data_IF_677273056151
#
_entry.id   IF_677273056151
#
_cell.length_a   1.000
_cell.length_b   1.000
_cell.length_c   1.000
_cell.angle_alpha   90.00
_cell.angle_beta   90.00
_cell.angle_gamma   90.00
#
_symmetry.space_group_name_H-M   'P 1'
#
loop_
_entity.id
_entity.type
_entity.pdbx_description
1 polymer ?
#
# COMPACT_ATOMS: atom_id res chain seq x y z
N UNK A 1 33.38 0.06 -4.13
CA UNK A 1 32.22 0.42 -2.98
C UNK A 1 33.24 -0.22 -1.98
N UNK A 2 33.73 0.44 -1.14
CA UNK A 2 33.57 0.30 0.38
C UNK A 2 32.94 0.66 1.29
N UNK A 3 33.42 -0.36 2.64
CA UNK A 3 32.32 -0.24 3.74
C UNK A 3 31.70 0.87 4.21
N UNK A 4 32.97 2.19 3.69
CA UNK A 4 32.05 3.65 4.02
C UNK A 4 31.07 3.77 3.12
N UNK A 5 31.08 3.51 1.95
CA UNK A 5 29.88 3.87 1.21
C UNK A 5 28.77 3.41 1.26
N UNK A 6 28.69 1.68 1.88
CA UNK A 6 27.47 0.86 2.22
C UNK A 6 26.98 1.58 3.13
N UNK A 7 27.53 2.07 4.38
CA UNK A 7 27.34 2.51 5.69
C UNK A 7 26.36 3.81 4.93
N UNK A 8 26.87 4.84 4.25
CA UNK A 8 26.44 5.80 4.02
C UNK A 8 24.99 5.88 3.45
N UNK A 9 24.85 4.92 2.39
CA UNK A 9 23.83 4.35 1.89
C UNK A 9 22.92 3.72 2.60
N UNK A 10 23.20 3.03 3.92
CA UNK A 10 22.28 3.26 4.67
C UNK A 10 21.66 3.76 5.58
N UNK A 11 22.34 4.63 5.95
CA UNK A 11 22.06 5.80 6.45
C UNK A 11 21.18 6.65 5.67
N UNK A 12 21.24 7.21 4.68
CA UNK A 12 20.28 7.66 3.41
C UNK A 12 18.86 6.99 3.35
N UNK A 13 18.70 5.76 3.16
CA UNK A 13 17.82 4.68 3.02
C UNK A 13 16.81 4.52 4.69
N UNK A 14 17.90 4.95 5.78
CA UNK A 14 16.96 5.04 6.44
C UNK A 14 16.19 6.18 7.18
N UNK A 15 16.68 6.87 7.16
CA UNK A 15 16.44 8.72 6.62
C UNK A 15 15.48 8.86 5.73
N UNK A 16 15.48 8.01 4.53
CA UNK A 16 14.25 8.60 3.83
C UNK A 16 12.95 7.76 4.28
N UNK A 17 12.84 6.22 4.94
CA UNK A 17 11.98 5.74 5.99
C UNK A 17 11.36 6.52 6.96
N UNK A 18 12.68 7.06 7.79
CA UNK A 18 11.71 8.27 8.69
C UNK A 18 10.72 9.21 8.43
N UNK A 19 11.48 9.62 6.93
CA UNK A 19 10.96 10.62 6.50
C UNK A 19 9.26 10.84 5.73
N UNK A 20 9.29 9.63 5.44
CA UNK A 20 7.65 8.75 4.98
C UNK A 20 6.92 8.64 6.24
N UNK A 21 7.38 8.17 7.20
CA UNK A 21 6.75 7.53 8.20
C UNK A 21 6.01 9.13 9.14
N UNK A 22 7.15 10.13 8.82
CA UNK A 22 6.71 11.32 9.68
C UNK A 22 5.32 11.85 8.70
N UNK A 23 5.44 11.88 7.16
CA UNK A 23 4.73 12.26 6.12
C UNK A 23 3.48 11.66 6.78
N UNK A 24 3.27 10.30 6.60
CA UNK A 24 2.09 9.66 6.56
C UNK A 24 1.36 10.30 8.47
N UNK A 25 2.28 10.03 9.62
CA UNK A 25 1.74 10.91 11.00
C UNK A 25 1.21 11.86 10.16
N UNK A 26 1.50 12.74 9.93
CA UNK A 26 1.16 14.26 9.41
C UNK A 26 -0.11 14.31 8.57
N UNK A 27 0.13 13.56 7.45
CA UNK A 27 -1.06 13.39 6.61
C UNK A 27 -2.43 12.49 7.71
N UNK A 28 -2.20 11.63 8.66
CA UNK A 28 -3.70 11.14 9.21
C UNK A 28 -3.74 12.15 10.02
N UNK A 29 -3.32 13.09 10.97
CA UNK A 29 -3.27 14.13 11.63
C UNK A 29 -4.29 15.16 10.90
N UNK A 30 -3.97 15.71 9.47
CA UNK A 30 -4.83 16.13 8.82
C UNK A 30 -5.65 16.29 8.43
N UNK A 31 -5.91 14.60 8.15
CA UNK A 31 -7.63 13.67 7.86
C UNK A 31 -8.14 13.48 9.18
N UNK A 32 -7.72 13.22 10.45
CA UNK A 32 -8.48 13.58 11.46
C UNK A 32 -9.10 14.69 11.67
N UNK A 33 -8.11 15.54 11.49
CA UNK A 33 -9.06 17.27 11.95
C UNK A 33 -10.28 17.14 10.61
N UNK A 34 -10.20 16.70 9.49
CA UNK A 34 -11.49 17.03 8.16
C UNK A 34 -12.46 16.08 8.57
N UNK A 35 -12.42 15.20 9.32
CA UNK A 35 -13.41 14.12 9.68
C UNK A 35 -14.22 14.76 10.52
N UNK A 36 -14.49 15.45 11.11
CA UNK A 36 -15.06 15.74 12.31
C UNK A 36 -16.26 16.36 11.94
N UNK A 37 -16.67 16.98 10.61
CA UNK A 37 -17.52 16.87 9.70
C UNK A 37 -17.91 15.62 9.01
N UNK A 38 -18.79 15.02 10.11
CA UNK A 38 -20.07 14.12 9.18
C UNK A 38 -19.98 13.26 8.36
N UNK A 39 -19.15 12.75 7.62
CA UNK A 39 -18.66 12.11 6.32
C UNK A 39 -18.01 10.55 6.32
N UNK A 40 -19.31 9.87 6.23
CA UNK A 40 -18.73 8.33 6.09
C UNK A 40 -17.60 7.78 5.09
N UNK A 41 -16.25 8.08 4.88
CA UNK A 41 -15.40 7.76 4.26
C UNK A 41 -14.40 6.66 5.02
N UNK A 42 -14.52 6.23 3.20
CA UNK A 42 -13.30 5.05 3.51
C UNK A 42 -12.43 5.19 2.73
N UNK A 43 -11.31 4.12 3.03
CA UNK A 43 -10.05 4.35 2.21
C UNK A 43 -9.66 2.40 1.50
N UNK A 44 -9.66 2.58 0.04
CA UNK A 44 -9.98 1.08 -0.44
C UNK A 44 -8.79 1.30 -1.32
N UNK A 45 -7.90 0.23 -0.82
CA UNK A 45 -6.00 -0.10 -1.45
C UNK A 45 -6.36 -1.26 -2.06
N UNK A 46 -5.90 -1.21 -3.16
CA UNK A 46 -5.56 -2.25 -3.90
C UNK A 46 -4.61 -2.89 -4.36
N UNK A 47 -3.95 -4.17 -4.74
CA UNK A 47 -2.78 -4.43 -5.01
C UNK A 47 -2.95 -5.51 -5.93
N UNK A 48 -2.11 -5.80 -6.72
CA UNK A 48 -1.96 -6.86 -7.61
C UNK A 48 -0.39 -7.33 -8.10
N UNK A 49 -0.28 -8.78 -7.89
CA UNK A 49 0.83 -9.64 -8.37
C UNK A 49 0.71 -10.20 -9.62
N UNK A 50 1.57 -10.13 -10.48
CA UNK A 50 0.76 -11.36 -11.76
C UNK A 50 2.59 -12.10 -11.79
N UNK A 51 2.64 -12.96 -11.77
CA UNK A 51 3.50 -14.48 -12.45
C UNK A 51 3.52 -14.29 -13.89
N UNK A 52 4.10 -14.28 -14.53
CA UNK A 52 4.00 -14.02 -16.17
C UNK A 52 4.38 -15.95 -16.51
N UNK A 53 4.91 -16.83 -15.34
CA UNK A 53 5.40 -17.94 -15.90
C UNK A 53 5.11 -18.91 -15.31
N UNK A 54 3.50 -18.62 -14.65
CA UNK A 54 2.55 -19.57 -13.99
C UNK A 54 1.32 -19.07 -14.67
N UNK A 55 1.17 -18.04 -14.94
CA UNK A 55 0.10 -17.55 -15.58
C UNK A 55 -0.59 -17.03 -13.94
N UNK A 56 -0.54 -17.01 -13.00
CA UNK A 56 -0.92 -16.58 -11.80
C UNK A 56 -1.31 -15.36 -11.12
N UNK A 57 -2.05 -14.60 -10.78
CA UNK A 57 -2.00 -13.54 -10.27
C UNK A 57 -2.54 -13.70 -8.77
N UNK A 58 -2.53 -12.70 -7.95
CA UNK A 58 -2.70 -12.25 -6.66
C UNK A 58 -3.54 -11.12 -6.61
N UNK A 59 -4.93 -10.98 -6.21
CA UNK A 59 -5.32 -9.70 -6.22
C UNK A 59 -5.65 -9.75 -4.05
N UNK A 60 -5.33 -8.14 -4.09
CA UNK A 60 -5.11 -7.72 -2.74
C UNK A 60 -5.74 -6.60 -2.02
N UNK A 61 -7.29 -6.73 -1.72
CA UNK A 61 -7.93 -5.30 -1.52
C UNK A 61 -8.12 -5.15 0.27
N UNK A 62 -7.61 -3.73 0.61
CA UNK A 62 -7.69 -3.69 2.09
C UNK A 62 -8.61 -2.46 2.09
N UNK A 63 -10.07 -2.26 2.59
CA UNK A 63 -10.57 -1.25 3.13
C UNK A 63 -10.20 -0.64 4.75
N UNK A 64 -10.17 0.19 4.86
CA UNK A 64 -9.58 1.24 5.86
C UNK A 64 -10.60 2.21 6.18
N UNK A 65 -11.27 2.27 7.40
CA UNK A 65 -12.39 3.16 8.03
C UNK A 65 -11.45 4.31 8.50
N UNK A 66 -12.27 5.33 8.93
CA UNK A 66 -11.51 6.70 9.36
C UNK A 66 -10.61 6.89 10.82
N UNK A 67 -10.80 5.73 11.24
CA UNK A 67 -9.57 5.85 12.52
C UNK A 67 -8.61 4.67 12.46
N UNK A 68 -8.44 4.36 11.05
CA UNK A 68 -7.18 3.83 10.53
C UNK A 68 -7.25 2.19 11.06
N UNK A 69 -8.36 1.75 11.16
CA UNK A 69 -9.13 0.65 11.64
C UNK A 69 -9.11 -0.25 10.61
N UNK A 70 -9.20 -1.36 9.96
CA UNK A 70 -9.31 -2.27 8.80
C UNK A 70 -10.66 -2.72 9.09
N UNK A 71 -11.36 -2.36 7.86
CA UNK A 71 -13.14 -2.42 7.68
C UNK A 71 -13.32 -3.95 7.33
N UNK A 72 -12.61 -4.18 6.07
CA UNK A 72 -12.81 -5.35 5.53
C UNK A 72 -11.25 -5.68 4.88
N UNK A 73 -10.78 -6.69 4.51
CA UNK A 73 -9.78 -6.99 3.54
C UNK A 73 -10.20 -8.44 2.78
N UNK A 74 -9.98 -8.84 1.56
CA UNK A 74 -9.92 -9.86 0.55
C UNK A 74 -8.26 -10.20 -0.37
N UNK A 75 -8.09 -11.11 -0.37
CA UNK A 75 -7.09 -11.54 -1.09
C UNK A 75 -7.84 -12.84 -2.11
N UNK A 76 -7.29 -12.49 -3.51
CA UNK A 76 -8.07 -13.64 -4.40
C UNK A 76 -7.32 -13.68 -5.25
N UNK A 77 -6.64 -15.19 -5.70
CA UNK A 77 -5.36 -15.78 -6.26
C UNK A 77 -6.58 -16.31 -7.56
N UNK A 78 -5.76 -15.97 -8.70
CA UNK A 78 -6.39 -16.14 -10.13
C UNK A 78 -5.58 -17.41 -10.89
N UNK A 79 -5.49 -18.28 -11.44
CA UNK A 79 -5.27 -19.41 -11.88
C UNK A 79 -5.68 -18.94 -13.17
N UNK A 80 -4.56 -18.73 -14.38
CA UNK A 80 -4.93 -18.38 -15.25
C UNK A 80 -5.78 -17.16 -15.86
N UNK A 81 -5.09 -16.06 -15.47
CA UNK A 81 -5.40 -14.88 -15.73
C UNK A 81 -4.26 -14.44 -17.49
N UNK A 82 -5.07 -13.78 -18.14
CA UNK A 82 -4.15 -13.67 -19.26
C UNK A 82 -3.08 -12.46 -19.32
N UNK A 83 -3.43 -11.33 -18.58
CA UNK A 83 -3.04 -10.52 -18.57
C UNK A 83 -2.51 -9.74 -17.26
N UNK A 84 -1.66 -8.84 -17.06
CA UNK A 84 -1.53 -8.23 -16.08
C UNK A 84 -2.45 -7.03 -15.60
N UNK A 85 -2.70 -6.17 -16.50
CA UNK A 85 -3.84 -5.47 -16.85
C UNK A 85 -5.28 -6.15 -17.09
N UNK A 86 -5.82 -7.50 -17.07
CA UNK A 86 -6.98 -8.48 -16.84
C UNK A 86 -7.09 -8.23 -14.94
N UNK A 87 -5.96 -8.57 -14.28
CA UNK A 87 -5.90 -8.45 -13.07
C UNK A 87 -6.53 -7.01 -12.23
N UNK A 88 -5.67 -6.41 -12.74
CA UNK A 88 -6.16 -4.55 -12.63
C UNK A 88 -7.64 -4.09 -12.52
N UNK A 89 -8.06 -4.88 -13.56
CA UNK A 89 -9.78 -4.46 -14.07
C UNK A 89 -10.89 -5.28 -13.24
N UNK A 90 -10.47 -6.37 -12.25
CA UNK A 90 -10.81 -7.20 -11.64
C UNK A 90 -10.88 -6.78 -10.04
N UNK A 91 -10.24 -6.02 -10.39
CA UNK A 91 -9.90 -4.94 -8.43
C UNK A 91 -11.26 -4.36 -8.19
#
# INVERSE_FOLDING_TARGET
MTGRDLAKRIQSYMSELERLEEKLLTLRVDRRHRQSEGNTRVTINFNAAFDRRSSKSTLELVVWGLMDEILASKTVIHSAISSLFAVEAHA
#
